data_IF_353995538140
#
_entry.id   IF_353995538140
#
_cell.length_a   1.000
_cell.length_b   1.000
_cell.length_c   1.000
_cell.angle_alpha   90.00
_cell.angle_beta   90.00
_cell.angle_gamma   90.00
#
_symmetry.space_group_name_H-M   'P 1'
#
loop_
_entity.id
_entity.type
_entity.pdbx_description
1 polymer ?
#
# COMPACT_ATOMS: atom_id res chain seq x y z
N UNK A 1 17.08 15.69 -12.17
CA UNK A 1 15.97 15.98 -12.75
C UNK A 1 15.18 15.59 -11.55
N UNK A 2 15.39 14.55 -10.89
CA UNK A 2 14.15 14.28 -9.64
C UNK A 2 14.17 15.44 -8.79
N UNK A 3 15.07 16.43 -8.73
CA UNK A 3 14.87 17.95 -8.11
C UNK A 3 13.24 18.38 -8.63
N UNK A 4 13.42 18.65 -10.25
CA UNK A 4 12.12 18.94 -10.67
C UNK A 4 10.97 18.48 -9.91
N UNK A 5 10.79 16.88 -10.49
CA UNK A 5 9.83 16.22 -9.97
C UNK A 5 9.33 16.01 -8.46
N UNK A 6 10.48 16.51 -7.41
CA UNK A 6 10.26 16.36 -6.15
C UNK A 6 9.66 18.20 -5.80
N UNK A 7 10.19 18.77 -6.68
CA UNK A 7 9.61 20.60 -6.29
C UNK A 7 8.05 20.62 -6.40
N UNK A 8 7.31 19.33 -7.17
CA UNK A 8 6.17 19.82 -7.62
C UNK A 8 5.26 18.91 -6.03
N UNK A 9 6.04 18.40 -4.91
CA UNK A 9 5.14 18.02 -4.13
C UNK A 9 4.45 19.57 -3.30
N UNK A 10 5.34 20.83 -3.58
CA UNK A 10 4.38 21.69 -3.01
C UNK A 10 2.89 22.03 -3.75
N UNK A 11 2.72 21.55 -4.73
CA UNK A 11 1.12 21.54 -4.74
C UNK A 11 0.46 20.71 -4.22
N UNK A 12 0.46 19.94 -3.43
CA UNK A 12 -0.41 19.27 -2.36
C UNK A 12 -1.10 18.32 -3.52
N UNK A 13 -2.27 17.76 -2.68
CA UNK A 13 -3.17 17.02 -3.80
C UNK A 13 -4.16 17.35 -4.08
N UNK A 14 -4.48 16.90 -5.61
CA UNK A 14 -5.78 17.79 -6.32
C UNK A 14 -6.32 16.43 -6.92
N UNK A 15 -7.52 16.70 -6.74
CA UNK A 15 -8.33 16.03 -7.07
C UNK A 15 -9.16 16.21 -8.17
N UNK A 16 -9.34 15.33 -9.07
CA UNK A 16 -9.67 15.82 -10.54
C UNK A 16 -8.82 14.90 -11.44
N UNK A 17 -9.17 14.44 -12.97
CA UNK A 17 -8.47 13.77 -13.85
C UNK A 17 -8.38 14.81 -15.11
N UNK A 18 -8.16 15.68 -15.53
CA UNK A 18 -8.37 16.64 -16.14
C UNK A 18 -6.85 16.62 -16.67
N UNK A 19 -6.01 16.63 -15.46
CA UNK A 19 -4.37 16.97 -15.78
C UNK A 19 -3.94 15.82 -16.52
N UNK A 20 -3.67 14.93 -15.90
CA UNK A 20 -3.48 13.59 -16.00
C UNK A 20 -3.68 12.97 -17.47
N UNK A 21 -4.96 13.14 -17.53
CA UNK A 21 -5.78 12.80 -19.15
C UNK A 21 -4.75 13.24 -19.86
N UNK A 22 -4.76 14.64 -19.97
CA UNK A 22 -4.29 15.59 -20.71
C UNK A 22 -2.76 15.46 -20.91
N UNK A 23 -2.03 15.08 -19.53
CA UNK A 23 -0.98 14.72 -20.27
C UNK A 23 -0.51 13.22 -20.94
N UNK A 24 -1.78 12.62 -20.42
CA UNK A 24 -1.50 11.09 -20.98
C UNK A 24 -1.94 10.99 -22.61
N UNK A 25 -2.57 12.35 -22.84
CA UNK A 25 -3.17 12.40 -24.44
C UNK A 25 -1.85 12.84 -25.24
N UNK A 26 -0.80 13.89 -24.96
CA UNK A 26 0.35 14.02 -25.22
C UNK A 26 0.97 12.96 -25.23
N UNK A 27 1.31 12.32 -24.43
CA UNK A 27 2.20 11.08 -24.36
C UNK A 27 2.00 10.12 -24.98
N UNK A 28 0.82 10.09 -26.18
CA UNK A 28 0.42 9.33 -26.96
C UNK A 28 -0.40 7.86 -26.09
N UNK A 29 -1.03 8.38 -25.03
CA UNK A 29 -1.74 7.32 -24.12
C UNK A 29 -0.82 5.85 -23.60
N UNK A 30 0.33 6.36 -22.88
CA UNK A 30 0.96 4.96 -21.89
C UNK A 30 -0.04 4.08 -21.35
N UNK A 31 -0.92 4.72 -20.46
CA UNK A 31 -1.88 4.25 -19.42
C UNK A 31 -2.53 2.73 -20.62
N UNK A 32 -2.71 2.86 -21.85
CA UNK A 32 -3.18 1.97 -22.56
C UNK A 32 -2.43 0.76 -23.65
N UNK A 33 -1.28 0.85 -23.06
CA UNK A 33 -0.29 0.35 -23.32
C UNK A 33 -0.05 -1.47 -22.72
N UNK A 34 -0.81 -1.46 -21.91
CA UNK A 34 -0.89 -2.45 -20.81
C UNK A 34 -2.18 -2.69 -20.64
N UNK A 35 -2.12 -4.20 -20.03
CA UNK A 35 -3.28 -4.23 -19.65
C UNK A 35 -3.13 -4.12 -17.77
N UNK A 36 -4.40 -3.26 -17.24
CA UNK A 36 -4.08 -3.13 -16.03
C UNK A 36 -5.32 -3.77 -14.96
N UNK A 37 -4.64 -4.54 -13.65
CA UNK A 37 -5.76 -4.68 -12.41
C UNK A 37 -5.36 -3.64 -11.52
N UNK A 38 -6.85 -3.08 -11.14
CA UNK A 38 -6.22 -1.72 -10.70
C UNK A 38 -6.94 -2.07 -8.60
N UNK A 39 -6.42 -1.74 -7.77
CA UNK A 39 -6.96 -1.93 -6.46
C UNK A 39 -6.61 -0.62 -5.99
N UNK A 40 -7.97 -0.77 -5.15
CA UNK A 40 -8.38 0.43 -4.11
C UNK A 40 -8.79 -0.22 -3.08
N UNK A 41 -9.08 0.53 -1.83
CA UNK A 41 -8.92 -0.04 -0.64
C UNK A 41 -8.74 1.46 0.79
N UNK A 42 -9.06 1.03 1.88
CA UNK A 42 -8.29 2.04 2.66
C UNK A 42 -7.18 0.98 2.96
N UNK A 43 -7.10 -0.51 3.64
CA UNK A 43 -5.93 -0.85 4.12
C UNK A 43 -5.67 -1.80 2.86
N UNK A 44 -4.56 -2.88 3.23
CA UNK A 44 -4.81 -3.80 2.13
C UNK A 44 -3.99 -3.59 0.97
N UNK A 45 -4.41 -2.62 -0.16
CA UNK A 45 -3.85 -2.10 -1.17
C UNK A 45 -2.66 -2.69 -1.26
N UNK A 46 -1.72 -2.51 -0.57
CA UNK A 46 -0.23 -2.50 -1.45
C UNK A 46 -0.28 -4.16 -1.32
N UNK A 47 -0.69 -5.00 -0.14
CA UNK A 47 -0.43 -6.51 -0.16
C UNK A 47 -0.68 -6.78 -1.13
N UNK A 48 -1.99 -6.28 -1.50
CA UNK A 48 -2.91 -7.17 -2.41
C UNK A 48 -2.40 -7.02 -4.25
N UNK A 49 -1.63 -6.15 -4.20
CA UNK A 49 -1.06 -5.43 -5.14
C UNK A 49 0.25 -6.18 -5.60
N UNK A 50 1.57 -6.41 -4.30
CA UNK A 50 2.59 -7.37 -4.22
C UNK A 50 2.30 -8.62 -4.71
N UNK A 51 1.06 -9.30 -4.08
CA UNK A 51 0.75 -10.32 -4.35
C UNK A 51 0.42 -11.20 -5.25
N UNK A 52 -0.70 -10.05 -6.40
CA UNK A 52 -0.49 -10.20 -7.13
C UNK A 52 0.29 -10.43 -8.41
N UNK A 53 0.66 -9.50 -7.92
CA UNK A 53 2.23 -8.73 -9.34
C UNK A 53 3.60 -9.80 -8.79
N UNK A 54 3.43 -10.67 -7.51
CA UNK A 54 4.63 -11.83 -7.71
C UNK A 54 3.86 -13.09 -8.33
N UNK A 55 2.36 -13.16 -8.21
CA UNK A 55 1.74 -14.31 -9.31
C UNK A 55 2.10 -13.63 -10.81
N UNK A 56 1.81 -12.58 -10.94
CA UNK A 56 1.70 -12.68 -12.98
C UNK A 56 3.64 -12.68 -12.91
N UNK A 57 4.51 -12.62 -12.41
CA UNK A 57 5.93 -12.89 -12.10
C UNK A 57 5.94 -14.45 -11.99
N UNK A 58 6.04 -15.02 -11.55
CA UNK A 58 6.03 -16.36 -10.92
C UNK A 58 5.66 -17.18 -12.61
N UNK A 59 3.88 -16.20 -13.24
CA UNK A 59 3.51 -17.55 -14.01
C UNK A 59 4.54 -16.79 -16.11
N UNK A 60 5.79 -16.27 -15.40
CA UNK A 60 6.67 -15.83 -16.37
C UNK A 60 5.80 -14.67 -17.60
N UNK A 61 5.06 -13.86 -16.94
CA UNK A 61 4.27 -12.71 -17.32
C UNK A 61 5.18 -11.26 -17.40
N UNK A 62 5.27 -10.51 -18.09
CA UNK A 62 5.93 -9.52 -18.34
C UNK A 62 5.29 -8.40 -17.16
N UNK A 63 5.09 -8.84 -16.15
CA UNK A 63 4.72 -8.28 -15.10
C UNK A 63 5.09 -6.47 -14.58
N UNK A 64 4.19 -5.38 -14.25
CA UNK A 64 5.11 -4.53 -13.21
C UNK A 64 4.14 -4.36 -12.61
N UNK A 65 4.29 -3.73 -10.77
CA UNK A 65 3.40 -3.15 -10.29
C UNK A 65 3.68 -1.42 -10.28
N UNK A 66 2.80 -0.55 -9.74
CA UNK A 66 2.81 0.90 -9.75
C UNK A 66 1.95 0.62 -8.20
N UNK A 67 2.91 1.80 -7.11
CA UNK A 67 2.23 1.51 -5.65
C UNK A 67 2.86 3.27 -5.00
N UNK A 68 1.90 3.17 -3.84
CA UNK A 68 2.51 4.44 -3.47
C UNK A 68 1.77 4.50 -1.83
N UNK A 69 2.62 5.46 -0.93
CA UNK A 69 4.10 5.90 -1.54
C UNK A 69 5.09 4.78 -1.34
N UNK A 70 6.21 5.38 -1.42
CA UNK A 70 7.32 4.03 -1.44
C UNK A 70 7.77 4.78 0.29
N UNK A 71 8.97 3.08 0.60
CA UNK A 71 9.73 3.33 1.77
C UNK A 71 10.79 4.30 2.24
N UNK A 72 11.72 4.36 1.42
CA UNK A 72 12.75 4.74 1.30
C UNK A 72 13.32 5.21 -0.24
N UNK A 73 13.10 4.71 -1.53
CA UNK A 73 13.49 5.12 -2.77
C UNK A 73 12.35 5.38 -3.52
N UNK A 74 12.82 6.74 -4.37
CA UNK A 74 11.06 6.46 -5.14
C UNK A 74 11.02 5.67 -6.33
N UNK A 75 12.41 4.63 -6.37
CA UNK A 75 12.09 3.60 -7.31
C UNK A 75 11.59 2.70 -6.78
N UNK A 76 10.89 1.88 -5.78
CA UNK A 76 10.30 1.64 -4.90
C UNK A 76 8.60 1.26 -5.72
N UNK A 77 8.39 2.70 -6.03
CA UNK A 77 7.10 2.62 -6.83
C UNK A 77 6.90 2.21 -7.73
N UNK A 78 8.13 1.76 -8.48
CA UNK A 78 7.73 1.55 -10.53
C UNK A 78 8.60 0.14 -10.60
N UNK A 79 7.74 -0.98 -9.81
CA UNK A 79 8.79 -2.66 -10.11
C UNK A 79 7.99 -2.90 -11.75
N UNK A 80 9.22 -3.44 -11.94
CA UNK A 80 9.13 -4.32 -13.83
C UNK A 80 10.23 -5.73 -13.27
N UNK A 81 9.23 -6.73 -13.47
CA UNK A 81 9.46 -7.95 -13.14
C UNK A 81 9.91 -7.85 -11.69
N UNK A 82 10.95 -8.25 -10.93
CA UNK A 82 11.08 -8.61 -9.57
C UNK A 82 11.90 -7.37 -9.25
N UNK A 83 12.21 -6.10 -10.05
CA UNK A 83 13.02 -5.21 -9.49
C UNK A 83 12.53 -3.93 -9.96
N UNK A 84 12.91 -3.27 -8.85
CA UNK A 84 12.59 -1.40 -8.89
C UNK A 84 13.45 -1.50 -9.89
N UNK A 85 12.51 -0.10 -11.05
CA UNK A 85 13.32 0.29 -12.52
C UNK A 85 14.84 0.96 -12.07
N UNK A 86 15.54 0.80 -13.05
CA UNK A 86 16.77 1.48 -12.96
C UNK A 86 16.51 2.69 -13.34
N UNK A 87 17.80 3.87 -12.24
CA UNK A 87 17.96 5.25 -12.24
C UNK A 87 17.77 5.69 -13.68
N UNK A 88 18.45 5.76 -14.38
CA UNK A 88 18.69 5.71 -15.84
C UNK A 88 16.95 5.93 -16.38
N UNK A 89 16.59 4.96 -16.46
CA UNK A 89 15.26 4.53 -17.10
C UNK A 89 13.94 5.18 -16.18
N UNK A 90 14.37 5.76 -14.74
CA UNK A 90 13.29 6.67 -14.05
C UNK A 90 13.70 8.00 -14.54
N UNK A 91 15.23 8.84 -14.68
CA UNK A 91 15.26 9.99 -15.16
C UNK A 91 15.02 10.33 -16.35
N UNK A 92 15.13 9.44 -17.55
CA UNK A 92 14.61 9.54 -18.85
C UNK A 92 13.42 9.71 -18.74
N UNK A 93 12.32 8.81 -18.28
CA UNK A 93 10.87 8.69 -18.41
C UNK A 93 10.40 10.25 -17.70
N UNK A 94 10.89 10.71 -16.46
CA UNK A 94 10.87 11.74 -15.86
C UNK A 94 10.68 12.95 -16.23
N UNK A 95 12.17 13.11 -17.37
CA UNK A 95 12.35 14.30 -18.10
C UNK A 95 11.61 14.08 -19.09
N UNK A 96 11.25 13.19 -19.99
CA UNK A 96 10.11 13.36 -21.00
C UNK A 96 8.70 13.86 -20.61
N UNK A 97 8.52 13.32 -19.31
CA UNK A 97 6.91 13.43 -19.18
C UNK A 97 7.04 14.96 -18.61
N UNK A 98 8.02 15.31 -17.67
CA UNK A 98 7.93 16.76 -17.14
C UNK A 98 7.96 17.92 -18.23
N UNK A 99 8.91 17.55 -19.03
CA UNK A 99 9.23 18.42 -20.75
C UNK A 99 7.75 18.58 -21.39
N UNK A 100 6.70 17.55 -21.20
CA UNK A 100 5.23 17.55 -22.05
C UNK A 100 4.45 18.59 -21.13
N UNK A 101 4.80 18.08 -20.25
CA UNK A 101 3.72 19.15 -19.12
C UNK A 101 4.58 20.29 -19.10
N UNK A 102 5.68 20.90 -19.44
CA UNK A 102 5.94 22.37 -19.32
C UNK A 102 5.64 22.70 -20.89
N UNK A 103 5.14 22.27 -21.80
CA UNK A 103 4.99 22.26 -22.94
C UNK A 103 3.18 22.52 -22.84
N UNK A 104 2.45 21.60 -22.30
CA UNK A 104 1.22 21.74 -22.29
C UNK A 104 1.04 22.90 -21.34
N UNK A 105 1.94 23.25 -20.42
CA UNK A 105 1.31 24.51 -19.76
C UNK A 105 2.12 25.87 -20.45
N UNK A 106 3.25 25.89 -21.82
CA UNK A 106 3.81 26.86 -22.07
C UNK A 106 2.03 27.20 -23.41
N UNK A 107 1.40 26.45 -23.81
CA UNK A 107 0.65 26.43 -25.09
C UNK A 107 -0.83 26.36 -24.38
N UNK A 108 -0.93 26.60 -22.77
CA UNK A 108 -2.15 26.87 -22.03
C UNK A 108 -3.31 25.65 -21.85
N UNK A 109 -2.86 24.15 -22.54
CA UNK A 109 -3.51 22.91 -22.62
C UNK A 109 -3.51 22.80 -20.93
N UNK A 110 -2.71 22.89 -20.03
CA UNK A 110 -2.62 22.46 -18.71
C UNK A 110 -2.95 23.84 -18.10
N UNK A 111 -3.73 23.82 -17.15
CA UNK A 111 -4.21 25.00 -16.71
C UNK A 111 -3.14 25.48 -15.35
N UNK A 112 -3.08 24.06 -14.55
CA UNK A 112 -2.01 24.43 -13.06
C UNK A 112 -0.82 23.12 -13.50
N UNK A 113 0.44 23.04 -13.22
CA UNK A 113 1.11 22.34 -13.37
C UNK A 113 0.72 20.86 -12.75
N UNK A 114 1.06 19.91 -13.48
CA UNK A 114 0.86 18.68 -12.71
C UNK A 114 1.12 18.39 -10.97
N UNK A 115 0.33 17.47 -10.24
CA UNK A 115 0.89 17.32 -8.89
C UNK A 115 2.13 16.49 -8.81
N UNK A 116 2.65 16.22 -7.93
CA UNK A 116 3.97 14.64 -7.75
C UNK A 116 3.33 14.35 -8.11
N UNK A 117 2.20 13.26 -7.54
CA UNK A 117 1.18 11.81 -7.94
C UNK A 117 1.07 12.02 -9.24
N UNK A 118 0.31 13.09 -10.05
CA UNK A 118 0.08 13.05 -11.15
C UNK A 118 0.87 12.54 -11.98
N UNK A 119 2.52 13.77 -12.02
CA UNK A 119 3.56 13.35 -13.08
C UNK A 119 4.34 11.53 -12.53
N UNK A 120 4.15 11.61 -11.02
CA UNK A 120 4.55 9.61 -10.88
C UNK A 120 3.44 8.80 -11.49
N UNK A 121 2.43 9.16 -11.71
CA UNK A 121 1.44 8.08 -12.38
C UNK A 121 2.10 8.10 -13.65
N UNK A 122 2.01 9.22 -14.26
CA UNK A 122 2.07 9.29 -16.06
C UNK A 122 3.47 8.82 -16.13
N UNK A 123 4.42 8.98 -15.53
CA UNK A 123 6.14 8.57 -15.48
C UNK A 123 6.00 6.91 -15.41
N UNK A 124 5.39 6.10 -14.33
CA UNK A 124 4.95 5.02 -14.58
C UNK A 124 4.25 4.16 -15.64
N UNK A 125 3.05 4.71 -16.15
CA UNK A 125 2.70 4.33 -17.57
C UNK A 125 3.55 4.49 -18.65
N UNK A 126 4.52 5.34 -18.74
CA UNK A 126 5.76 5.33 -19.53
C UNK A 126 7.04 4.30 -19.49
N UNK A 127 7.29 4.25 -18.16
CA UNK A 127 8.07 3.06 -18.20
C UNK A 127 7.39 1.87 -18.22
N UNK A 128 6.28 1.63 -18.08
CA UNK A 128 6.02 0.35 -18.43
C UNK A 128 5.58 -0.08 -20.12
N UNK A 129 4.74 0.97 -20.49
CA UNK A 129 5.05 1.14 -21.79
C UNK A 129 6.36 0.42 -22.64
N UNK A 130 7.39 1.98 -22.63
CA UNK A 130 9.18 1.18 -22.69
C UNK A 130 9.20 -0.15 -22.45
N UNK A 131 8.92 -0.55 -21.46
CA UNK A 131 9.41 -1.85 -20.89
C UNK A 131 8.58 -3.13 -21.45
N UNK A 132 7.51 -2.64 -22.61
CA UNK A 132 6.79 -3.51 -22.78
C UNK A 132 5.76 -4.31 -21.86
N UNK A 133 5.33 -3.89 -20.71
CA UNK A 133 4.80 -4.36 -19.73
C UNK A 133 3.48 -4.79 -20.71
N UNK A 134 3.44 -6.54 -20.17
CA UNK A 134 1.81 -7.43 -20.71
C UNK A 134 0.65 -6.99 -19.59
N UNK A 135 1.12 -6.95 -18.10
CA UNK A 135 0.07 -6.71 -17.21
C UNK A 135 0.44 -5.74 -16.28
N UNK A 136 0.16 -4.55 -15.47
CA UNK A 136 0.61 -3.84 -14.71
C UNK A 136 -0.76 -3.90 -13.21
N UNK A 137 -0.13 -4.59 -12.02
CA UNK A 137 -1.04 -3.95 -11.00
C UNK A 137 -1.42 -2.61 -10.46
N UNK A 138 -2.05 -1.56 -10.75
CA UNK A 138 -1.96 -0.73 -9.82
C UNK A 138 -2.87 0.00 -8.93
N UNK A 139 -2.11 0.23 -8.09
CA UNK A 139 -2.56 0.93 -6.35
C UNK A 139 -2.93 2.22 -6.52
N UNK A 140 -3.87 2.43 -6.21
CA UNK A 140 -4.92 4.08 -5.99
C UNK A 140 -3.81 4.37 -5.05
N UNK A 141 -3.95 5.86 -5.12
CA UNK A 141 -3.17 6.24 -4.32
C UNK A 141 -4.04 6.76 -3.30
N UNK A 142 -4.99 7.50 -3.76
CA UNK A 142 -5.83 8.21 -2.49
C UNK A 142 -7.55 7.77 -3.60
N UNK A 143 -8.43 7.48 -2.40
CA UNK A 143 -9.91 7.64 -2.73
C UNK A 143 -9.81 6.32 -4.21
N UNK A 144 -10.12 6.74 -5.44
CA UNK A 144 -10.04 6.48 -6.41
C UNK A 144 -10.94 6.74 -7.46
N UNK A 145 -12.27 7.46 -7.37
CA UNK A 145 -12.93 8.32 -8.35
C UNK A 145 -11.59 9.23 -9.42
N UNK A 146 -11.25 9.95 -8.56
CA UNK A 146 -10.54 11.01 -8.67
C UNK A 146 -9.03 11.03 -8.94
N UNK A 147 -8.49 9.85 -8.22
CA UNK A 147 -6.92 9.35 -8.38
C UNK A 147 -6.39 9.42 -9.53
N UNK A 148 -5.25 9.93 -9.66
CA UNK A 148 -4.96 9.96 -10.92
C UNK A 148 -4.79 8.84 -11.76
N UNK A 149 -4.41 7.71 -11.07
CA UNK A 149 -4.31 6.07 -11.78
C UNK A 149 -5.84 5.32 -12.51
N UNK A 150 -7.07 6.62 -12.24
CA UNK A 150 -8.21 6.41 -12.74
C UNK A 150 -8.31 6.24 -13.98
N UNK A 151 -7.24 6.88 -14.75
CA UNK A 151 -7.67 7.07 -16.17
C UNK A 151 -7.16 5.53 -16.90
N UNK A 152 -6.36 4.55 -16.55
CA UNK A 152 -6.07 3.27 -17.04
C UNK A 152 -7.86 2.87 -17.11
N UNK A 153 -7.77 2.30 -18.56
CA UNK A 153 -8.99 0.85 -18.99
C UNK A 153 -8.48 -0.41 -17.99
N UNK A 154 -8.75 -0.60 -16.84
CA UNK A 154 -8.25 -1.65 -15.49
C UNK A 154 -9.60 -2.45 -16.43
N UNK A 155 -8.93 -3.80 -16.81
CA UNK A 155 -9.44 -5.24 -16.84
C UNK A 155 -9.95 -5.72 -15.86
N UNK A 156 -9.78 -5.88 -15.01
CA UNK A 156 -10.33 -6.40 -13.32
C UNK A 156 -10.14 -5.24 -12.13
N UNK A 157 -10.48 -5.12 -11.05
CA UNK A 157 -10.30 -4.30 -10.25
C UNK A 157 -10.75 -5.27 -8.78
N UNK A 158 -9.94 -4.24 -7.62
CA UNK A 158 -9.89 -4.88 -6.14
C UNK A 158 -10.35 -3.83 -5.27
N UNK A 159 -11.05 -3.86 -4.29
CA UNK A 159 -11.71 -2.90 -3.02
C UNK A 159 -11.34 -3.79 -2.32
N UNK A 160 -10.37 -3.67 -1.40
CA UNK A 160 -9.84 -4.83 -0.46
C UNK A 160 -10.57 -4.19 0.83
N UNK A 161 -10.69 -3.21 1.37
CA UNK A 161 -11.33 -2.71 2.67
C UNK A 161 -11.53 -1.34 2.57
N UNK A 162 -13.15 -1.34 3.42
CA UNK A 162 -13.42 0.38 3.59
C UNK A 162 -13.55 0.62 4.62
N UNK A 163 -12.69 1.73 5.38
CA UNK A 163 -12.57 2.14 6.92
C UNK A 163 -12.27 3.71 6.52
N UNK A 164 -12.51 4.40 7.76
CA UNK A 164 -11.88 5.65 8.07
C UNK A 164 -10.61 6.06 8.28
N UNK A 165 -10.73 6.53 7.05
CA UNK A 165 -9.36 7.44 6.68
C UNK A 165 -9.05 8.09 5.75
N UNK A 166 -7.95 9.20 5.93
CA UNK A 166 -8.22 10.49 4.51
C UNK A 166 -10.06 11.73 4.45
N UNK A 167 -10.47 11.32 5.79
CA UNK A 167 -12.03 11.83 6.18
C UNK A 167 -11.89 13.27 5.59
N UNK A 168 -11.07 14.07 5.93
CA UNK A 168 -11.30 15.64 4.75
C UNK A 168 -11.16 15.97 3.53
N UNK A 169 -10.61 14.54 2.91
CA UNK A 169 -10.93 14.39 1.14
C UNK A 169 -12.07 13.90 0.83
N UNK A 170 -12.19 12.49 1.36
CA UNK A 170 -13.13 11.50 1.04
C UNK A 170 -14.56 11.62 1.36
N UNK A 171 -14.74 12.10 2.49
CA UNK A 171 -15.74 12.55 3.44
C UNK A 171 -15.46 11.71 4.70
N UNK A 172 -16.80 11.74 5.86
CA UNK A 172 -16.84 11.52 7.16
C UNK A 172 -17.50 10.49 7.51
N UNK A 173 -18.10 9.69 6.45
CA UNK A 173 -18.73 8.48 6.40
C UNK A 173 -18.69 7.04 5.60
N UNK A 174 -18.45 5.92 5.93
CA UNK A 174 -18.27 4.77 5.54
C UNK A 174 -18.95 4.88 3.64
N UNK A 175 -20.22 5.26 3.46
CA UNK A 175 -21.01 5.54 2.36
C UNK A 175 -19.97 5.99 1.52
N UNK A 176 -19.94 7.27 1.80
CA UNK A 176 -18.95 8.16 1.18
C UNK A 176 -17.71 7.80 0.71
N UNK A 177 -16.82 7.25 1.48
CA UNK A 177 -15.64 6.57 1.37
C UNK A 177 -15.67 5.53 0.13
N UNK A 178 -16.61 4.53 0.31
CA UNK A 178 -17.21 3.98 -0.36
C UNK A 178 -17.12 4.48 -1.92
N UNK A 179 -17.91 5.15 -2.08
CA UNK A 179 -18.32 5.84 -3.31
C UNK A 179 -17.14 6.05 -3.96
N UNK A 180 -16.62 6.66 -3.22
CA UNK A 180 -15.42 7.34 -3.81
C UNK A 180 -14.27 6.03 -4.16
N UNK A 181 -13.94 5.23 -3.73
CA UNK A 181 -13.23 3.96 -3.93
C UNK A 181 -13.93 3.05 -4.67
N UNK A 182 -15.33 2.95 -5.21
CA UNK A 182 -16.05 2.42 -6.17
C UNK A 182 -15.78 3.13 -7.77
N UNK A 183 -15.45 4.46 -7.51
CA UNK A 183 -15.33 5.14 -8.58
C UNK A 183 -13.94 4.59 -9.17
N UNK A 184 -13.68 3.50 -9.07
CA UNK A 184 -12.25 2.33 -10.16
C UNK A 184 -13.34 1.76 -10.96
N UNK A 185 -14.45 1.56 -10.55
CA UNK A 185 -14.94 0.63 -11.19
C UNK A 185 -15.57 0.87 -12.90
N UNK A 186 -15.09 0.26 -14.02
CA UNK A 186 -15.27 0.59 -15.42
C UNK A 186 -16.58 -0.49 -15.67
N UNK A 187 -17.21 0.00 -16.48
CA UNK A 187 -18.43 -0.43 -17.12
C UNK A 187 -17.71 -1.44 -17.64
N UNK A 188 -18.79 -3.02 -17.46
CA UNK A 188 -18.93 -3.96 -17.37
C UNK A 188 -17.11 -5.27 -17.21
N UNK A 189 -16.59 -4.65 -16.17
CA UNK A 189 -15.42 -4.82 -15.47
C UNK A 189 -15.67 -5.81 -14.50
N UNK A 190 -15.20 -7.23 -13.96
CA UNK A 190 -15.07 -7.40 -12.85
C UNK A 190 -14.24 -7.00 -11.63
N UNK A 191 -15.12 -6.76 -10.47
CA UNK A 191 -14.35 -5.60 -9.21
C UNK A 191 -14.25 -6.97 -8.12
N UNK A 192 -13.53 -7.05 -7.24
CA UNK A 192 -13.35 -8.49 -6.30
C UNK A 192 -13.23 -7.14 -4.97
N UNK A 193 -14.43 -7.36 -3.68
CA UNK A 193 -14.91 -6.75 -2.81
C UNK A 193 -13.76 -7.92 -1.74
N UNK A 194 -13.07 -7.23 -0.65
CA UNK A 194 -12.66 -8.42 0.18
C UNK A 194 -14.02 -8.01 1.40
N UNK A 195 -14.12 -8.16 2.55
CA UNK A 195 -14.59 -7.92 3.62
C UNK A 195 -15.10 -6.54 3.98
N UNK A 196 -16.11 -6.31 3.51
CA UNK A 196 -16.64 -4.69 3.45
C UNK A 196 -17.88 -4.25 4.97
N UNK A 197 -17.81 -3.32 5.29
CA UNK A 197 -19.26 -3.06 6.72
C UNK A 197 -20.30 -2.67 5.60
N UNK A 198 -21.77 -3.37 6.36
CA UNK A 198 -22.33 -3.54 5.14
C UNK A 198 -22.69 -2.07 4.49
N UNK A 199 -22.97 -0.84 5.13
CA UNK A 199 -22.96 0.79 4.35
C UNK A 199 -22.30 0.53 3.27
N UNK A 200 -20.85 0.23 3.50
CA UNK A 200 -20.38 0.59 2.25
C UNK A 200 -20.04 -0.41 0.98
N UNK A 201 -20.43 -1.57 1.88
CA UNK A 201 -20.88 -3.01 0.70
C UNK A 201 -22.24 -2.88 -0.27
N UNK A 202 -23.28 -1.90 0.16
CA UNK A 202 -24.18 -1.49 -0.68
C UNK A 202 -23.72 -0.48 -1.67
N UNK A 203 -23.25 0.88 -0.98
CA UNK A 203 -22.62 1.66 -2.11
C UNK A 203 -21.95 1.04 -3.17
N UNK A 204 -21.22 0.23 -2.98
CA UNK A 204 -20.27 -0.49 -4.30
C UNK A 204 -20.83 -1.45 -5.01
N UNK A 205 -21.91 -2.01 -4.25
CA UNK A 205 -22.84 -2.80 -4.93
C UNK A 205 -23.76 -2.21 -5.79
N UNK A 206 -24.26 -1.07 -5.40
CA UNK A 206 -25.17 0.01 -6.60
C UNK A 206 -24.01 0.79 -7.91
N UNK A 207 -22.84 1.13 -7.31
CA UNK A 207 -21.85 1.39 -8.12
C UNK A 207 -21.86 0.61 -9.17
N UNK A 208 -21.37 -0.77 -8.57
CA UNK A 208 -21.42 -1.91 -9.70
C UNK A 208 -22.43 -2.40 -10.89
N UNK A 209 -23.52 -2.21 -10.00
CA UNK A 209 -24.74 -2.61 -11.04
C UNK A 209 -25.04 -1.42 -12.13
N UNK A 210 -25.12 -0.19 -11.28
CA UNK A 210 -24.82 0.90 -12.60
C UNK A 210 -24.13 1.17 -14.13
N UNK A 211 -22.99 0.45 -13.65
CA UNK A 211 -21.66 -0.12 -14.63
C UNK A 211 -21.61 -1.53 -15.15
N UNK A 212 -22.66 -2.21 -14.68
CA UNK A 212 -23.12 -3.25 -15.37
C UNK A 212 -22.01 -4.49 -15.24
N UNK A 213 -20.97 -3.62 -13.67
CA UNK A 213 -19.73 -4.53 -13.44
C UNK A 213 -20.15 -5.85 -12.71
N UNK A 214 -19.92 -6.81 -13.11
CA UNK A 214 -19.58 -8.32 -12.50
C UNK A 214 -19.10 -7.95 -11.48
N UNK A 215 -19.79 -7.52 -9.86
CA UNK A 215 -19.43 -7.54 -8.24
C UNK A 215 -19.23 -8.87 -8.08
N UNK A 216 -17.59 -9.39 -7.30
CA UNK A 216 -17.28 -10.90 -6.77
C UNK A 216 -17.25 -10.30 -5.26
N UNK A 217 -18.29 -10.88 -4.36
CA UNK A 217 -17.61 -10.50 -2.97
C UNK A 217 -16.53 -11.63 -2.73
N UNK A 218 -14.95 -11.51 -2.06
CA UNK A 218 -13.94 -12.45 -2.19
C UNK A 218 -14.31 -13.68 -1.38
N UNK A 219 -15.18 -13.61 -0.49
CA UNK A 219 -15.37 -14.62 0.39
C UNK A 219 -16.51 -15.52 0.14
N UNK A 220 -17.39 -14.98 -1.32
CA UNK A 220 -18.87 -15.71 -1.83
C UNK A 220 -18.41 -17.12 -2.27
N UNK A 221 -19.18 -17.92 -2.10
CA UNK A 221 -18.90 -19.76 -2.56
C UNK A 221 -17.06 -19.97 -2.40
N UNK A 222 -16.28 -19.46 -1.64
CA UNK A 222 -14.91 -19.62 -0.78
C UNK A 222 -14.63 -20.12 0.44
N UNK A 223 -14.26 -21.24 0.70
CA UNK A 223 -13.47 -21.65 2.35
C UNK A 223 -12.09 -21.26 2.13
N UNK A 224 -11.67 -20.79 3.59
CA UNK A 224 -10.60 -20.21 3.55
C UNK A 224 -10.47 -21.39 5.08
N UNK A 225 -9.32 -22.17 5.52
CA UNK A 225 -8.79 -22.75 6.36
C UNK A 225 -7.47 -22.31 6.41
N UNK A 226 -7.47 -21.72 7.40
CA UNK A 226 -5.87 -21.40 8.12
C UNK A 226 -5.27 -21.37 9.32
N UNK A 227 -3.73 -21.55 9.44
CA UNK A 227 -3.35 -21.94 11.05
C UNK A 227 -2.00 -20.94 11.08
N UNK A 228 -2.33 -20.64 12.40
CA UNK A 228 -1.02 -19.47 11.89
C UNK A 228 -0.28 -19.92 13.50
N UNK A 229 1.36 -19.33 12.77
CA UNK A 229 2.62 -19.96 13.20
C UNK A 229 3.56 -19.25 12.79
N UNK A 230 4.42 -19.16 13.96
CA UNK A 230 5.33 -17.63 13.87
C UNK A 230 4.87 -16.58 13.44
N UNK A 231 3.59 -16.22 13.51
CA UNK A 231 3.04 -14.58 12.82
C UNK A 231 2.88 -14.89 11.37
N UNK A 232 2.60 -16.00 10.71
CA UNK A 232 2.50 -16.19 9.51
C UNK A 232 1.23 -17.39 9.15
N UNK A 233 0.18 -17.39 8.26
CA UNK A 233 -0.36 -18.19 7.63
C UNK A 233 -0.35 -19.18 7.31
N UNK A 234 -0.50 -20.80 7.40
CA UNK A 234 -0.25 -21.57 6.63
C UNK A 234 -1.94 -21.65 6.32
N UNK A 235 -2.45 -21.30 5.15
CA UNK A 235 -3.82 -21.43 3.96
C UNK A 235 -3.57 -22.42 3.18
N UNK A 236 -5.14 -22.51 3.08
CA UNK A 236 -5.86 -23.34 2.12
C UNK A 236 -7.11 -22.73 1.74
N UNK A 237 -6.56 -22.32 0.06
CA UNK A 237 -8.21 -21.41 -0.07
C UNK A 237 -8.80 -22.42 -0.89
N UNK A 238 -10.13 -23.05 -0.91
CA UNK A 238 -10.98 -23.33 -1.90
C UNK A 238 -12.08 -22.13 -2.64
N UNK A 239 -12.24 -21.86 -3.81
CA UNK A 239 -12.65 -20.85 -5.01
C UNK A 239 -13.59 -21.77 -5.88
N UNK A 240 -14.69 -20.96 -6.51
CA UNK A 240 -15.16 -21.77 -7.63
C UNK A 240 -13.91 -22.36 -9.21
N UNK A 241 -13.05 -21.75 -8.88
CA UNK A 241 -12.50 -21.91 -9.89
C UNK A 241 -10.96 -22.87 -9.75
N UNK A 242 -10.57 -22.57 -8.40
CA UNK A 242 -9.45 -24.13 -8.37
C UNK A 242 -9.44 -23.82 -6.52
N UNK A 243 -8.54 -25.37 -5.99
CA UNK A 243 -8.25 -25.39 -4.95
C UNK A 243 -6.60 -25.03 -5.04
N UNK A 244 -6.08 -23.46 -3.90
CA UNK A 244 -4.84 -23.82 -3.37
C UNK A 244 -4.26 -23.48 -2.27
N UNK A 245 -3.34 -24.33 -2.21
CA UNK A 245 -1.86 -24.10 -1.07
C UNK A 245 -2.52 -25.94 -0.60
N UNK A 246 -2.11 -26.58 0.93
CA UNK A 246 -1.99 -25.71 1.64
C UNK A 246 -0.23 -24.79 1.29
N UNK A 247 -0.38 -23.29 2.09
CA UNK A 247 0.79 -22.98 1.52
C UNK A 247 1.28 -21.69 2.83
N UNK A 248 2.48 -21.32 2.93
CA UNK A 248 2.98 -20.58 3.69
C UNK A 248 3.12 -19.40 3.41
N UNK A 249 1.84 -18.37 4.01
CA UNK A 249 2.01 -16.61 3.54
C UNK A 249 3.32 -16.04 3.59
N UNK A 250 3.97 -15.65 3.04
CA UNK A 250 5.34 -14.61 2.61
C UNK A 250 5.15 -13.30 3.79
N UNK A 251 3.70 -12.99 3.99
CA UNK A 251 3.90 -11.95 4.86
C UNK A 251 2.81 -12.60 6.06
N UNK A 252 3.06 -11.47 7.04
CA UNK A 252 2.86 -12.09 8.66
C UNK A 252 1.68 -11.32 8.56
N UNK A 253 0.37 -12.20 9.70
CA UNK A 253 -0.53 -10.96 10.14
C UNK A 253 -1.43 -12.11 9.41
N UNK A 254 -2.76 -12.02 10.62
CA UNK A 254 -4.09 -12.82 10.07
C UNK A 254 -4.87 -12.10 8.80
N UNK A 255 -4.54 -10.51 9.28
CA UNK A 255 -5.09 -9.36 8.13
C UNK A 255 -4.66 -10.30 7.11
N UNK A 256 -3.25 -10.17 6.34
CA UNK A 256 -3.17 -10.99 5.09
C UNK A 256 -3.81 -12.47 4.71
N UNK A 257 -4.21 -13.47 5.13
CA UNK A 257 -5.08 -14.25 4.69
C UNK A 257 -6.37 -13.74 4.37
N UNK A 258 -6.67 -12.43 4.75
CA UNK A 258 -7.91 -11.90 3.73
C UNK A 258 -7.33 -11.24 2.99
N UNK A 259 -6.36 -10.77 2.61
CA UNK A 259 -5.63 -10.01 1.13
C UNK A 259 -5.02 -10.68 0.57
N UNK A 260 -4.62 -12.23 1.31
CA UNK A 260 -4.50 -13.49 0.23
C UNK A 260 -5.39 -13.80 -0.93
N UNK A 261 -6.66 -14.17 -0.04
CA UNK A 261 -8.29 -14.01 -0.81
C UNK A 261 -8.41 -12.90 -1.43
N UNK A 262 -8.70 -12.46 -1.26
CA UNK A 262 -8.74 -10.57 -2.67
C UNK A 262 -7.79 -10.40 -3.73
N UNK A 263 -6.56 -11.21 -3.62
CA UNK A 263 -5.39 -11.11 -4.46
C UNK A 263 -5.75 -12.73 -5.53
N UNK A 264 -6.01 -14.19 -4.93
CA UNK A 264 -6.32 -14.98 -5.81
C UNK A 264 -7.78 -14.52 -6.51
N UNK A 265 -9.01 -14.24 -5.72
CA UNK A 265 -10.10 -13.89 -6.56
C UNK A 265 -9.80 -12.52 -7.62
N UNK A 266 -9.08 -11.84 -7.71
CA UNK A 266 -8.44 -10.95 -8.42
C UNK A 266 -7.56 -11.27 -9.65
N UNK A 267 -7.02 -12.22 -9.22
CA UNK A 267 -6.27 -13.18 -10.40
C UNK A 267 -7.12 -13.92 -11.30
N UNK A 268 -8.06 -14.44 -10.96
CA UNK A 268 -8.81 -15.48 -11.23
C UNK A 268 -9.69 -14.58 -12.23
N UNK A 269 -10.25 -13.33 -11.28
CA UNK A 269 -11.52 -12.54 -12.49
C UNK A 269 -10.44 -12.08 -13.14
N UNK A 270 -9.27 -11.73 -13.21
CA UNK A 270 -8.15 -11.44 -14.78
C UNK A 270 -8.21 -12.05 -15.35
N UNK A 271 -7.93 -13.81 -15.12
CA UNK A 271 -7.90 -14.78 -16.10
C UNK A 271 -8.70 -15.30 -16.73
N UNK A 272 -10.25 -15.00 -16.69
CA UNK A 272 -11.30 -14.98 -17.59
C UNK A 272 -11.64 -13.81 -18.18
N UNK A 273 -10.92 -12.39 -17.90
CA UNK A 273 -11.09 -11.37 -18.29
C UNK A 273 -10.24 -10.94 -19.88
N UNK A 274 -8.55 -11.46 -19.24
CA UNK A 274 -7.54 -11.30 -20.24
C UNK A 274 -7.08 -12.57 -20.20
N UNK A 275 -7.15 -12.92 -21.30
CA UNK A 275 -6.55 -13.98 -21.62
C UNK A 275 -5.13 -14.37 -21.43
N UNK A 276 -4.88 -13.94 -20.60
CA UNK A 276 -3.43 -14.63 -19.59
C UNK A 276 -3.34 -15.93 -19.28
N UNK A 277 -2.06 -16.71 -19.34
CA UNK A 277 -1.54 -18.10 -19.07
C UNK A 277 -0.82 -17.68 -17.41
N UNK A 278 -2.34 -18.15 -16.62
CA UNK A 278 -2.35 -17.80 -14.93
C UNK A 278 -2.40 -19.14 -14.30
N UNK A 279 -1.49 -19.95 -14.60
CA UNK A 279 -1.65 -21.17 -13.76
C UNK A 279 -1.83 -21.32 -12.38
N UNK A 280 -2.56 -21.86 -11.76
CA UNK A 280 -2.48 -22.58 -9.76
C UNK A 280 -0.78 -22.12 -9.18
N UNK A 281 -0.37 -22.91 -9.46
CA UNK A 281 1.08 -22.88 -9.09
C UNK A 281 1.66 -21.56 -9.17
N UNK A 282 1.58 -20.88 -10.09
CA UNK A 282 2.07 -19.48 -10.19
C UNK A 282 1.41 -18.46 -9.37
N UNK A 283 0.22 -18.54 -8.33
CA UNK A 283 -0.46 -17.98 -8.09
C UNK A 283 -0.55 -18.40 -6.37
N UNK A 284 0.00 -19.67 -6.25
CA UNK A 284 0.17 -19.63 -5.03
C UNK A 284 1.72 -19.86 -4.86
N UNK A 285 2.95 -19.57 -5.52
CA UNK A 285 3.90 -18.75 -5.37
C UNK A 285 4.15 -17.69 -5.49
N UNK A 286 2.87 -16.75 -5.94
CA UNK A 286 3.14 -15.21 -5.74
C UNK A 286 2.30 -15.03 -4.08
N UNK A 287 1.24 -16.21 -3.45
CA UNK A 287 1.16 -16.05 -2.14
C UNK A 287 1.79 -16.43 -1.09
N UNK A 288 3.34 -17.07 -1.49
CA UNK A 288 4.61 -17.45 -0.95
C UNK A 288 5.43 -16.50 -0.77
N UNK A 289 5.99 -16.44 -2.16
CA UNK A 289 7.54 -15.04 -2.80
C UNK A 289 7.48 -13.47 -2.55
N UNK A 290 6.48 -13.17 -2.21
CA UNK A 290 5.69 -12.11 -2.19
C UNK A 290 6.79 -11.49 -0.95
N UNK A 291 7.15 -10.19 -0.95
CA UNK A 291 8.15 -9.49 -0.29
C UNK A 291 7.42 -7.90 -0.60
N UNK A 292 6.82 -7.63 0.92
CA UNK A 292 6.40 -6.41 0.89
C UNK A 292 6.70 -5.57 1.90
N UNK A 293 7.82 -4.88 2.29
CA UNK A 293 8.61 -4.10 2.97
C UNK A 293 7.80 -3.23 4.21
N UNK A 294 8.35 -3.51 5.18
CA UNK A 294 7.20 -2.61 5.93
C UNK A 294 5.55 -2.74 6.72
N UNK A 295 5.70 -4.30 6.67
CA UNK A 295 4.00 -4.73 6.79
C UNK A 295 4.19 -6.10 7.56
N UNK A 296 4.74 -5.74 9.15
CA UNK A 296 5.05 -6.71 9.98
C UNK A 296 6.22 -7.80 9.99
N UNK A 297 7.19 -6.36 9.13
CA UNK A 297 8.69 -6.68 8.52
C UNK A 297 9.14 -7.26 9.77
N UNK A 298 9.81 -8.45 10.17
CA UNK A 298 10.51 -8.98 11.07
C UNK A 298 12.24 -9.01 11.14
N UNK A 299 13.06 -8.01 11.53
CA UNK A 299 14.58 -8.11 11.44
C UNK A 299 14.95 -8.28 12.60
N UNK A 300 15.73 -9.28 12.46
CA UNK A 300 16.59 -9.92 13.50
C UNK A 300 17.77 -9.44 13.54
N UNK A 301 18.19 -8.83 15.03
CA UNK A 301 19.70 -8.50 15.33
C UNK A 301 20.39 -8.99 15.28
N UNK A 302 21.88 -9.48 15.31
CA UNK A 302 22.72 -10.04 15.19
C UNK A 302 23.12 -10.64 16.97
N UNK A 303 22.74 -9.51 17.58
CA UNK A 303 22.76 -10.22 19.08
C UNK A 303 21.67 -10.66 19.90
N UNK A 304 20.42 -10.77 18.46
CA UNK A 304 19.14 -11.73 19.02
C UNK A 304 18.06 -10.63 19.46
N UNK A 305 18.22 -9.82 19.58
CA UNK A 305 17.14 -8.78 19.23
C UNK A 305 15.95 -8.75 18.52
N UNK A 306 14.88 -8.26 18.53
CA UNK A 306 14.09 -8.15 17.47
C UNK A 306 13.45 -6.80 17.31
N UNK A 307 13.46 -6.48 15.66
CA UNK A 307 12.92 -5.31 15.42
C UNK A 307 11.63 -5.27 14.37
N UNK A 308 10.35 -4.98 15.16
CA UNK A 308 9.11 -5.61 13.90
C UNK A 308 8.94 -3.67 13.20
N UNK A 309 9.09 -3.69 12.09
CA UNK A 309 8.38 -2.91 11.21
C UNK A 309 6.90 -3.11 10.92
N UNK A 310 6.52 -1.83 11.14
CA UNK A 310 4.84 -1.88 10.54
C UNK A 310 4.18 -0.48 10.39
N UNK A 311 3.86 -0.28 9.57
CA UNK A 311 3.38 0.98 8.48
C UNK A 311 1.79 1.21 9.26
N UNK A 312 0.94 0.78 10.06
CA UNK A 312 0.06 1.28 10.74
C UNK A 312 0.20 3.04 11.06
N UNK A 313 -1.20 3.22 10.51
CA UNK A 313 -1.23 4.94 10.14
C UNK A 313 -2.71 5.11 10.15
N UNK A 314 -3.61 4.64 11.04
CA UNK A 314 -4.88 4.62 11.15
C UNK A 314 -5.28 3.71 11.79
N UNK A 315 -6.67 3.62 12.55
CA UNK A 315 -7.33 2.73 13.67
C UNK A 315 -7.18 1.49 13.64
N UNK A 316 -7.68 0.98 11.91
CA UNK A 316 -7.61 -0.40 11.81
C UNK A 316 -6.69 -0.92 11.58
N UNK A 317 -5.50 -0.22 11.36
CA UNK A 317 -4.44 -0.85 11.14
C UNK A 317 -3.68 -1.23 12.55
N UNK A 318 -3.88 0.08 13.64
CA UNK A 318 -3.54 -0.22 14.73
C UNK A 318 -3.71 -1.40 15.33
N UNK A 319 -5.50 -1.55 15.29
CA UNK A 319 -5.66 -2.87 15.97
C UNK A 319 -5.67 -4.05 15.28
N UNK A 320 -5.08 -4.39 13.82
CA UNK A 320 -4.25 -5.20 13.26
C UNK A 320 -2.97 -5.56 13.66
N UNK A 321 -2.26 -4.01 14.29
CA UNK A 321 -1.02 -4.25 15.08
C UNK A 321 -0.54 -4.84 16.50
N UNK A 322 -2.22 -4.39 17.27
CA UNK A 322 -2.01 -4.52 18.46
C UNK A 322 -2.63 -6.22 18.81
N UNK A 323 -3.70 -6.70 17.66
CA UNK A 323 -3.73 -7.91 17.58
C UNK A 323 -2.52 -9.04 17.35
N UNK A 324 -1.56 -8.63 16.88
CA UNK A 324 -0.68 -9.01 16.49
C UNK A 324 0.06 -9.21 17.85
N UNK A 325 0.58 -8.04 18.27
CA UNK A 325 1.94 -8.06 19.42
C UNK A 325 0.96 -8.90 20.45
N UNK A 326 -0.09 -8.70 20.64
CA UNK A 326 -0.69 -9.54 21.56
C UNK A 326 0.02 -11.19 21.70
N UNK A 327 -0.58 -11.36 20.52
CA UNK A 327 -0.33 -13.19 20.26
C UNK A 327 1.14 -13.29 20.01
N UNK A 328 1.47 -12.66 19.26
CA UNK A 328 3.11 -13.44 19.04
C UNK A 328 4.39 -12.46 19.72
N UNK A 329 3.98 -11.43 20.59
CA UNK A 329 5.14 -10.37 21.18
C UNK A 329 4.67 -10.24 22.91
N UNK A 330 4.21 -11.74 23.39
CA UNK A 330 3.64 -11.77 24.76
C UNK A 330 4.45 -10.73 25.84
N UNK A 331 5.45 -10.59 25.17
CA UNK A 331 6.81 -10.05 26.21
C UNK A 331 6.71 -8.26 26.38
N UNK A 332 5.60 -7.91 25.18
CA UNK A 332 5.44 -6.68 25.00
C UNK A 332 6.70 -5.64 24.40
N UNK A 333 6.72 -5.56 23.26
CA UNK A 333 8.25 -4.53 22.66
C UNK A 333 7.64 -3.23 23.18
N UNK A 334 9.17 -2.55 23.16
CA UNK A 334 9.40 -1.01 23.41
C UNK A 334 8.81 -0.14 22.14
N UNK A 335 8.07 0.32 22.25
CA UNK A 335 7.24 1.33 21.07
C UNK A 335 7.80 2.12 20.71
N UNK A 336 8.36 2.22 19.82
CA UNK A 336 9.28 3.61 18.71
C UNK A 336 7.79 4.15 17.89
N UNK A 337 7.19 5.55 18.20
CA UNK A 337 6.27 5.34 17.51
C UNK A 337 6.35 6.94 16.58
N UNK A 338 6.13 7.60 15.11
CA UNK A 338 6.18 8.72 15.03
C UNK A 338 4.51 8.67 13.93
N UNK A 339 4.08 10.01 14.20
CA UNK A 339 2.95 10.01 13.44
C UNK A 339 2.52 11.21 12.31
N UNK A 340 1.89 11.45 11.52
CA UNK A 340 1.94 12.63 10.53
C UNK A 340 0.54 13.68 11.14
N UNK A 341 0.56 14.69 11.06
CA UNK A 341 -0.38 15.77 11.72
C UNK A 341 -1.98 15.54 11.66
N UNK A 342 -2.23 15.19 10.81
CA UNK A 342 -3.43 14.89 9.68
C UNK A 342 -4.40 13.62 10.75
N UNK A 343 -3.62 13.29 11.78
CA UNK A 343 -3.50 11.42 12.08
C UNK A 343 -4.16 11.35 13.68
N UNK A 344 -5.21 11.02 14.28
CA UNK A 344 -5.61 11.41 15.66
C UNK A 344 -4.98 10.15 16.43
N UNK A 345 -4.40 10.92 17.25
CA UNK A 345 -3.69 9.66 17.87
C UNK A 345 -4.03 8.94 18.89
N UNK A 346 -5.58 9.51 19.56
CA UNK A 346 -6.16 8.48 19.95
C UNK A 346 -6.28 7.22 19.63
N UNK A 347 -6.86 7.06 17.36
CA UNK A 347 -7.73 5.99 16.99
C UNK A 347 -6.26 4.88 16.83
N UNK A 348 -5.29 5.57 16.90
CA UNK A 348 -3.71 4.47 17.00
C UNK A 348 -2.59 4.28 17.71
N UNK A 349 -2.95 5.30 18.86
CA UNK A 349 -1.87 4.51 20.39
C UNK A 349 -3.22 3.96 21.17
N UNK A 350 -4.39 4.10 21.47
CA UNK A 350 -5.45 3.44 22.31
C UNK A 350 -5.36 1.95 21.96
N UNK A 351 -5.48 1.59 20.85
CA UNK A 351 -5.04 -0.01 20.44
C UNK A 351 -4.07 -0.55 20.89
N UNK A 352 -3.04 0.08 20.90
CA UNK A 352 -1.59 -0.55 21.25
C UNK A 352 -1.00 -0.43 22.56
N UNK A 353 -1.62 1.11 23.35
CA UNK A 353 -0.93 0.69 24.72
C UNK A 353 -1.34 -0.64 25.74
N UNK A 354 -2.38 -1.67 25.50
CA UNK A 354 -2.02 -2.49 26.45
C UNK A 354 -1.01 -3.53 25.42
N UNK A 355 -0.79 -3.48 24.53
CA UNK A 355 0.40 -4.55 24.02
C UNK A 355 1.65 -3.89 24.30
N UNK A 356 2.05 -2.78 24.74
CA UNK A 356 3.33 -2.22 24.76
C UNK A 356 3.93 -2.23 26.28
N UNK A 357 5.45 -2.44 26.39
CA UNK A 357 6.07 -2.10 27.87
C UNK A 357 5.87 -0.39 28.00
N UNK A 358 6.75 0.07 27.01
CA UNK A 358 7.30 1.38 27.05
C UNK A 358 7.15 2.12 25.44
N UNK A 359 7.21 3.55 25.27
CA UNK A 359 6.79 4.14 24.72
C UNK A 359 8.01 5.36 24.13
N UNK A 360 8.76 5.57 22.88
CA UNK A 360 9.39 6.27 22.25
C UNK A 360 8.86 7.14 21.43
N UNK A 361 8.28 8.36 21.59
CA UNK A 361 7.57 9.46 20.48
C UNK A 361 9.05 9.64 19.62
N UNK A 362 8.82 10.06 18.34
CA UNK A 362 10.05 10.26 17.62
C UNK A 362 8.86 11.26 16.54
N UNK A 363 9.88 11.34 15.30
CA UNK A 363 9.23 12.21 14.01
C UNK A 363 10.28 11.79 13.01
N UNK A 364 9.30 11.56 12.15
CA UNK A 364 10.29 11.14 10.57
C UNK A 364 10.39 12.68 10.29
N UNK A 365 11.64 12.76 9.14
CA UNK A 365 12.22 13.68 8.64
C UNK A 365 10.97 14.48 7.51
N UNK A 366 9.90 15.06 7.71
CA UNK A 366 8.76 15.46 7.24
C UNK A 366 7.95 16.73 7.16
N UNK A 367 7.93 17.55 6.76
CA UNK A 367 7.05 18.54 7.27
C UNK A 367 5.69 18.34 7.90
N UNK A 368 5.29 17.42 7.24
CA UNK A 368 4.20 16.96 7.52
C UNK A 368 3.87 16.00 9.09
N UNK A 369 4.71 15.43 9.49
CA UNK A 369 5.07 15.14 11.01
C UNK A 369 4.31 15.56 12.26
N UNK A 370 4.68 15.04 12.88
CA UNK A 370 3.67 15.95 14.36
C UNK A 370 5.19 15.96 15.16
N UNK A 371 5.51 16.76 16.14
CA UNK A 371 6.59 17.31 16.53
C UNK A 371 6.61 15.74 17.71
N UNK A 372 7.57 15.27 18.11
CA UNK A 372 8.11 14.55 18.82
C UNK A 372 7.45 14.48 20.21
N UNK A 373 8.01 15.95 20.35
CA UNK A 373 7.35 16.29 21.75
C UNK A 373 5.55 16.35 21.99
N UNK A 374 5.18 16.84 21.55
CA UNK A 374 3.32 17.37 20.75
C UNK A 374 3.17 15.80 21.14
N UNK A 375 3.87 14.59 20.11
CA UNK A 375 2.92 13.30 20.34
C UNK A 375 3.33 12.68 21.73
N UNK A 376 4.15 12.69 22.07
CA UNK A 376 4.73 12.45 23.54
C UNK A 376 3.45 13.12 24.41
N UNK A 377 3.57 13.89 24.93
CA UNK A 377 2.17 14.52 25.57
C UNK A 377 1.09 14.23 25.42
N UNK A 378 0.21 14.40 24.26
CA UNK A 378 -1.09 13.41 23.70
C UNK A 378 -1.03 12.13 24.11
N UNK A 379 -0.06 11.14 23.93
CA UNK A 379 0.01 9.64 24.42
C UNK A 379 -0.29 9.92 25.54
N UNK A 380 0.47 10.60 26.54
CA UNK A 380 0.99 10.55 27.92
C UNK A 380 -0.23 10.93 28.64
N UNK A 381 -0.92 11.99 28.23
CA UNK A 381 -2.86 12.51 28.31
C UNK A 381 -3.70 11.00 28.13
N UNK A 382 -3.15 10.20 27.19
CA UNK A 382 -3.95 8.87 27.20
C UNK A 382 -3.99 8.00 28.23
N UNK A 383 -2.93 8.53 29.24
CA UNK A 383 -3.07 7.27 30.65
C UNK A 383 -1.27 6.34 30.51
N UNK A 384 -0.65 6.78 29.38
CA UNK A 384 0.73 6.25 28.87
C UNK A 384 1.67 6.91 30.55
N UNK A 385 2.10 5.95 31.13
CA UNK A 385 3.29 6.33 32.22
C UNK A 385 4.73 6.16 31.54
N UNK A 386 4.89 5.83 30.82
CA UNK A 386 6.54 5.42 30.39
C UNK A 386 6.69 5.85 28.58
N UNK A 387 6.35 7.23 28.78
CA UNK A 387 6.43 7.56 27.82
C UNK A 387 8.04 8.40 27.76
N UNK A 388 8.44 8.74 26.82
CA UNK A 388 10.03 9.37 26.24
C UNK A 388 10.02 10.02 24.80
N UNK A 389 11.18 10.97 24.95
CA UNK A 389 10.75 11.71 23.40
C UNK A 389 12.32 11.63 23.11
N UNK A 390 12.48 10.99 21.55
CA UNK A 390 13.66 11.17 21.24
C UNK A 390 13.43 11.92 19.48
N UNK A 391 13.55 12.63 18.86
CA UNK A 391 13.27 13.18 17.72
C UNK A 391 13.84 12.78 16.63
N UNK A 392 14.81 12.00 16.72
CA UNK A 392 15.94 11.74 15.83
C UNK A 392 15.74 10.23 16.09
N UNK A 393 14.82 9.47 14.85
CA UNK A 393 13.83 8.27 14.52
C UNK A 393 15.14 7.25 14.92
N UNK A 394 16.04 7.04 14.00
CA UNK A 394 17.50 6.11 14.71
C UNK A 394 17.77 5.77 16.10
N UNK A 395 17.94 7.48 16.38
CA UNK A 395 18.39 7.04 18.15
C UNK A 395 17.32 6.59 18.61
N UNK A 396 15.82 6.60 18.76
CA UNK A 396 15.04 6.23 19.10
C UNK A 396 14.94 4.72 19.22
N UNK A 397 15.44 4.28 17.82
CA UNK A 397 15.21 2.65 17.74
C UNK A 397 16.34 2.38 18.93
N UNK A 398 17.76 3.12 18.61
CA UNK A 398 18.91 2.51 19.72
C UNK A 398 18.54 3.08 20.95
N UNK A 399 17.99 3.72 21.52
CA UNK A 399 17.45 4.01 22.92
C UNK A 399 16.39 2.92 23.71
N UNK A 400 15.45 2.36 22.17
CA UNK A 400 14.80 0.89 22.08
C UNK A 400 15.42 -0.05 22.53
N UNK A 401 16.20 -0.77 21.85
CA UNK A 401 16.81 -1.83 22.07
C UNK A 401 18.14 -1.92 22.94
N UNK A 402 18.54 -0.65 23.34
CA UNK A 402 19.66 -0.56 24.65
C UNK A 402 18.45 -0.90 26.28
N UNK A 403 17.08 -1.31 25.71
CA UNK A 403 16.31 -1.13 27.08
C UNK A 403 15.59 -2.39 27.28
N UNK A 404 15.25 -2.78 25.72
CA UNK A 404 14.12 -3.79 25.32
C UNK A 404 14.92 -4.70 23.99
N UNK A 405 14.44 -6.65 24.02
CA UNK A 405 15.16 -7.15 23.28
C UNK A 405 14.29 -6.92 22.17
N UNK A 406 12.80 -6.70 22.12
CA UNK A 406 11.63 -6.94 21.39
C UNK A 406 11.35 -5.72 21.05
N UNK A 407 11.31 -4.42 20.06
CA UNK A 407 10.90 -3.20 19.70
C UNK A 407 9.87 -3.21 18.60
N UNK A 408 9.11 -2.99 18.39
CA UNK A 408 8.59 -2.22 17.76
C UNK A 408 8.43 -1.00 16.75
N UNK A 409 8.19 -0.51 15.46
CA UNK A 409 8.58 1.34 15.09
C UNK A 409 7.15 0.94 14.09
N UNK A 410 6.39 2.08 14.87
CA UNK A 410 5.25 2.33 13.79
C UNK A 410 4.66 3.25 13.64
N UNK A 411 3.56 3.95 12.88
CA UNK A 411 2.82 4.96 13.04
C UNK A 411 2.84 5.83 11.76
N UNK A 412 3.93 5.92 10.85
CA UNK A 412 3.94 6.14 9.98
C UNK A 412 4.96 5.30 8.92
N UNK A 413 4.80 5.39 7.70
CA UNK A 413 5.30 4.41 6.02
C UNK A 413 7.06 5.38 6.05
N UNK A 414 6.87 6.63 6.54
CA UNK A 414 8.14 7.52 6.25
C UNK A 414 8.64 7.59 7.68
N UNK A 415 8.47 6.63 8.72
CA UNK A 415 9.64 6.35 10.03
C UNK A 415 9.95 5.10 9.70
N UNK A 416 8.90 4.10 9.06
CA UNK A 416 10.10 2.91 8.44
C UNK A 416 10.90 3.18 7.61
N UNK A 417 10.57 3.84 6.42
CA UNK A 417 11.60 4.40 5.50
C UNK A 417 12.75 4.94 6.53
N UNK A 418 12.62 5.74 7.35
CA UNK A 418 14.00 6.18 8.02
C UNK A 418 14.61 5.60 8.37
N UNK A 419 13.75 4.14 9.35
CA UNK A 419 15.01 3.44 10.25
C UNK A 419 15.55 2.10 9.33
N UNK A 420 14.45 1.70 8.22
CA UNK A 420 14.54 0.25 7.53
C UNK A 420 15.82 0.00 6.97
N UNK A 421 16.48 0.64 6.53
CA UNK A 421 17.95 0.66 5.71
C UNK A 421 19.28 0.43 6.14
N UNK A 422 19.13 1.20 7.55
CA UNK A 422 20.24 1.12 8.88
C UNK A 422 20.00 0.10 9.73
N UNK A 423 18.58 -0.47 9.80
CA UNK A 423 18.55 -1.94 10.81
C UNK A 423 18.97 -3.07 9.93
N UNK A 424 18.46 -2.79 8.48
CA UNK A 424 19.03 -3.95 7.76
C UNK A 424 20.32 -4.02 6.97
N UNK A 425 21.13 -3.07 7.03
CA UNK A 425 22.56 -2.77 7.14
C UNK A 425 22.96 -3.53 8.42
N UNK A 426 22.50 -3.60 9.66
CA UNK A 426 22.89 -3.75 10.79
C UNK A 426 22.99 -5.28 10.93
N UNK A 427 21.71 -5.47 10.50
CA UNK A 427 21.76 -7.07 10.63
C UNK A 427 22.42 -7.92 9.67
N UNK A 428 22.84 -7.69 8.43
CA UNK A 428 23.72 -8.35 7.20
C UNK A 428 25.33 -8.22 8.15
N UNK A 429 25.59 -7.03 8.39
CA UNK A 429 27.20 -7.12 9.18
C UNK A 429 27.63 -7.91 10.06
N UNK A 430 27.71 -9.33 9.53
CA UNK A 430 27.97 -10.85 10.53
C UNK A 430 27.93 -11.98 9.23
#
# INVERSE_FOLDING_TARGET
MLDRLFALETFGIKLGLENISRLCAALDHPERSFTALHVAGTNGKGSVTAMAHAALVAAGIRAARYVSPHLVDLRERFVIGNEPVDAAALESAAQDVLDCADRLRAAGDLPVHPTFFEATTAIAFELFRRAHVAVAVIEVGLGGRFDSTNVVPASAGAITTIGFDHQELLGDTLEAIAYEKAGIIKPGMPVVVGALPEQARQVVAAVADDRRATLIEAAANATVEYQMHDGRGTVAIETPDAHYGPVILGLRGEHQVQNALVAVRLLEAARHTVAIPLPRDAIERGLVDVDWPGRLELIRMPDGAQVLLDAAHNGEGAQALSAYLERWHPERPALVIGMMRDKHVSDIVDPLLPAVSSIIATAADTPRALAARELAMRIAARGASNVRTEPDPAKAVEHALATSRSVCVTGSIFLIGAVRDRLRRRAILR
#
